data_IF_949027588737
#
_entry.id   IF_949027588737
#
_cell.length_a   1.000
_cell.length_b   1.000
_cell.length_c   1.000
_cell.angle_alpha   90.00
_cell.angle_beta   90.00
_cell.angle_gamma   90.00
#
_symmetry.space_group_name_H-M   'P 1'
#
loop_
_entity.id
_entity.type
_entity.pdbx_description
1 polymer ?
#
# COMPACT_ATOMS: atom_id res chain seq x y z
N UNK A 1 -23.01 6.42 2.28
CA UNK A 1 -23.18 6.38 0.67
C UNK A 1 -21.73 6.50 0.07
N UNK A 2 -20.55 6.30 0.22
CA UNK A 2 -20.25 4.73 0.10
C UNK A 2 -18.89 4.83 -1.11
N UNK A 3 -17.81 4.79 -0.15
CA UNK A 3 -16.47 4.48 -0.32
C UNK A 3 -15.01 4.25 0.55
N UNK A 4 -15.27 4.19 1.91
CA UNK A 4 -14.75 3.97 2.61
C UNK A 4 -14.09 2.79 2.94
N UNK A 5 -13.38 1.96 1.44
CA UNK A 5 -13.23 0.68 1.72
C UNK A 5 -12.10 0.60 3.22
N UNK A 6 -12.44 0.11 4.10
CA UNK A 6 -11.45 -0.22 5.05
C UNK A 6 -10.46 -1.56 4.70
N UNK A 7 -9.47 -1.29 3.55
CA UNK A 7 -9.01 -1.63 3.27
C UNK A 7 -7.84 -1.29 4.11
N UNK A 8 -7.28 -1.67 5.28
CA UNK A 8 -6.04 -1.52 6.00
C UNK A 8 -4.98 -2.21 4.93
N UNK A 9 -4.02 -1.36 5.02
CA UNK A 9 -2.47 -1.82 4.17
C UNK A 9 -1.57 -1.35 5.00
N UNK A 10 -0.64 -2.33 4.85
CA UNK A 10 0.91 -1.56 5.55
C UNK A 10 1.62 -1.05 4.26
N UNK A 11 2.19 0.23 4.36
CA UNK A 11 2.92 0.38 3.52
C UNK A 11 4.70 0.27 4.02
N UNK A 12 5.50 -0.22 2.67
CA UNK A 12 7.34 -0.12 2.89
C UNK A 12 7.68 0.08 1.88
N UNK A 13 8.42 1.81 2.47
CA UNK A 13 9.26 2.28 1.31
C UNK A 13 10.51 1.40 0.78
N UNK A 14 10.11 1.03 -0.23
CA UNK A 14 11.63 0.43 -1.30
C UNK A 14 12.62 1.47 -1.50
N UNK A 15 12.68 2.65 -1.52
CA UNK A 15 14.18 3.49 -1.89
C UNK A 15 13.79 4.39 -1.09
N UNK A 16 13.24 4.64 0.14
CA UNK A 16 13.20 5.88 1.11
C UNK A 16 12.62 6.18 2.44
N UNK A 17 13.43 6.54 2.93
CA UNK A 17 13.09 6.21 4.07
C UNK A 17 11.90 7.65 4.45
N UNK A 18 11.40 8.31 3.63
CA UNK A 18 10.81 9.37 4.12
C UNK A 18 10.20 10.04 2.75
N UNK A 19 9.17 10.53 2.06
CA UNK A 19 8.35 10.93 1.32
C UNK A 19 8.48 12.58 1.55
N UNK A 20 8.77 13.59 1.43
CA UNK A 20 8.54 14.83 0.91
C UNK A 20 7.47 15.39 -0.44
N UNK A 21 6.82 16.70 0.07
CA UNK A 21 6.01 17.07 -0.78
C UNK A 21 6.13 16.86 -2.00
N UNK A 22 5.99 16.62 -3.48
CA UNK A 22 5.82 17.01 -4.79
C UNK A 22 7.30 15.46 -4.95
N UNK A 23 7.79 14.43 -4.28
CA UNK A 23 8.72 13.90 -4.34
C UNK A 23 8.13 12.50 -5.13
N UNK A 24 8.12 11.39 -6.19
CA UNK A 24 8.01 10.45 -6.39
C UNK A 24 8.82 9.33 -6.11
N UNK A 25 8.05 8.03 -5.34
CA UNK A 25 8.61 7.25 -4.81
C UNK A 25 7.49 5.76 -5.21
N UNK A 26 8.44 4.55 -5.30
CA UNK A 26 7.98 3.30 -5.26
C UNK A 26 7.80 2.91 -3.81
N UNK A 27 6.88 2.63 -3.61
CA UNK A 27 5.79 1.97 -2.20
C UNK A 27 5.52 1.37 -2.56
N UNK A 28 5.43 0.01 -1.42
CA UNK A 28 4.89 -1.56 -1.52
C UNK A 28 3.89 -1.75 -0.37
N UNK A 29 2.24 -2.21 -0.70
CA UNK A 29 1.20 -1.77 -0.12
C UNK A 29 1.21 -3.46 -0.09
N UNK A 30 1.01 -3.80 1.49
CA UNK A 30 0.23 -4.87 2.21
C UNK A 30 -1.01 -4.98 2.33
N UNK A 31 -1.91 -5.45 1.91
CA UNK A 31 -3.34 -5.60 2.95
C UNK A 31 -2.92 -6.84 3.64
N UNK A 32 -3.98 -6.02 4.86
CA UNK A 32 -3.82 -6.64 6.03
C UNK A 32 -5.15 -7.67 6.30
N UNK A 33 -6.29 -7.25 5.92
CA UNK A 33 -7.21 -8.40 6.25
C UNK A 33 -7.91 -8.63 5.02
N UNK A 34 -8.27 -7.57 4.05
CA UNK A 34 -9.31 -8.04 3.18
C UNK A 34 -8.45 -7.87 1.59
N UNK A 35 -7.88 -9.04 1.35
CA UNK A 35 -7.11 -8.54 -0.06
C UNK A 35 -8.04 -8.26 -0.92
N UNK A 36 -8.04 -6.96 -1.84
CA UNK A 36 -9.21 -6.23 -2.82
C UNK A 36 -8.42 -6.57 -4.64
N UNK A 37 -8.98 -6.85 -5.15
CA UNK A 37 -8.38 -6.85 -6.77
C UNK A 37 -7.68 -5.90 -7.33
N UNK A 38 -6.81 -6.17 -7.12
CA UNK A 38 -5.89 -5.03 -7.79
C UNK A 38 -5.58 -5.35 -9.21
N UNK A 39 -5.27 -3.97 -9.90
CA UNK A 39 -5.25 -4.41 -11.40
C UNK A 39 -4.27 -3.65 -11.81
N UNK A 40 -3.11 -3.72 -12.11
CA UNK A 40 -1.64 -2.93 -12.98
C UNK A 40 -2.43 -1.56 -13.73
N UNK A 41 -1.86 -0.36 -13.30
CA UNK A 41 -2.39 0.76 -14.02
C UNK A 41 -3.51 0.88 -13.12
N UNK A 42 -4.05 0.72 -12.30
CA UNK A 42 -5.36 1.00 -11.40
C UNK A 42 -4.63 2.45 -10.52
N UNK A 43 -5.20 3.00 -11.10
CA UNK A 43 -5.16 4.52 -9.35
C UNK A 43 -5.02 4.50 -7.96
N UNK A 44 -4.23 4.63 -7.21
CA UNK A 44 -4.39 4.76 -6.25
C UNK A 44 -4.29 5.66 -5.06
N UNK A 45 -5.35 5.80 -4.14
CA UNK A 45 -5.22 7.08 -3.68
C UNK A 45 -5.14 6.49 -1.89
N UNK A 46 -3.64 6.77 -1.21
CA UNK A 46 -3.45 6.35 -0.14
C UNK A 46 -3.40 7.73 0.65
N UNK A 47 -4.03 7.48 2.22
CA UNK A 47 -3.79 8.37 3.41
C UNK A 47 -3.57 7.72 4.59
N UNK A 48 -2.23 7.88 5.03
CA UNK A 48 -1.46 7.90 5.85
C UNK A 48 -1.36 9.21 6.93
N UNK A 49 -2.59 9.34 7.88
CA UNK A 49 -3.11 10.42 8.48
C UNK A 49 -3.14 11.60 7.16
N UNK A 50 -2.36 12.52 7.74
CA UNK A 50 -1.95 13.76 6.89
C UNK A 50 -1.51 13.71 5.41
N UNK A 51 -0.78 12.81 5.46
CA UNK A 51 0.08 12.44 4.24
C UNK A 51 -0.92 11.31 3.32
N UNK A 52 -1.23 12.14 2.49
CA UNK A 52 -1.95 12.38 0.55
C UNK A 52 -0.97 11.71 -0.33
N UNK A 53 -1.34 10.41 -0.41
CA UNK A 53 -0.24 9.73 -1.94
C UNK A 53 -1.52 9.53 -2.95
N UNK A 54 -0.54 9.54 -4.58
CA UNK A 54 -1.59 9.35 -5.75
C UNK A 54 -0.78 8.50 -6.18
N UNK A 55 -0.85 7.45 -6.68
CA UNK A 55 0.16 7.03 -7.68
C UNK A 55 -0.95 6.18 -8.58
N UNK A 56 0.12 4.94 -9.54
CA UNK A 56 -0.48 4.06 -9.97
C UNK A 56 0.28 2.87 -9.63
N UNK A 57 -0.71 1.54 -9.59
CA UNK A 57 -0.48 0.19 -9.79
C UNK A 57 0.58 -0.22 -10.11
N UNK A 58 2.03 -0.72 -9.69
CA UNK A 58 2.74 -0.71 -10.93
C UNK A 58 3.25 -2.38 -10.86
N UNK A 59 2.92 -2.81 -10.26
CA UNK A 59 3.30 -4.34 -9.69
C UNK A 59 2.19 -4.87 -8.95
N UNK A 60 1.56 -6.14 -9.23
CA UNK A 60 0.84 -6.90 -8.03
C UNK A 60 0.97 -8.14 -7.42
N UNK A 61 1.97 -8.39 -6.38
CA UNK A 61 2.58 -9.26 -6.18
C UNK A 61 0.75 -10.09 -4.98
N UNK A 62 1.10 -11.87 -5.85
CA UNK A 62 0.69 -12.42 -4.85
C UNK A 62 0.79 -12.36 -3.23
N UNK A 63 0.67 -12.78 -2.75
CA UNK A 63 0.90 -13.19 -0.62
C UNK A 63 1.14 -14.45 -0.67
N UNK A 64 2.42 -14.75 -1.13
CA UNK A 64 2.77 -16.12 -0.48
C UNK A 64 2.11 -16.55 1.03
N UNK A 65 1.58 -17.71 1.23
CA UNK A 65 1.27 -17.63 2.34
C UNK A 65 2.40 -17.49 3.62
N UNK A 66 3.65 -17.97 3.02
CA UNK A 66 5.23 -17.61 4.22
C UNK A 66 5.36 -16.47 4.73
N UNK A 67 4.94 -15.42 3.95
CA UNK A 67 4.89 -14.33 4.07
C UNK A 67 4.44 -13.57 5.24
N UNK A 68 3.15 -14.33 5.85
CA UNK A 68 2.45 -13.54 6.55
C UNK A 68 3.16 -13.29 8.21
N UNK A 69 4.03 -14.33 8.27
CA UNK A 69 4.10 -14.47 9.72
C UNK A 69 5.51 -13.20 10.39
N UNK A 70 6.12 -12.79 9.50
CA UNK A 70 7.67 -11.90 9.77
C UNK A 70 7.11 -10.63 10.16
N UNK A 71 5.80 -10.28 10.31
CA UNK A 71 5.58 -8.61 10.88
C UNK A 71 4.86 -8.45 12.42
N UNK A 72 4.61 -9.78 12.81
CA UNK A 72 3.90 -10.04 13.97
C UNK A 72 5.44 -10.21 14.90
N UNK A 73 6.30 -9.07 15.25
CA UNK A 73 6.53 -8.78 16.69
C UNK A 73 6.45 -7.27 17.50
N UNK A 74 6.04 -7.57 18.37
CA UNK A 74 5.72 -6.53 19.15
C UNK A 74 6.10 -5.02 18.85
#
# INVERSE_FOLDING_TARGET
MGWEALARAVTTFLLKDKLRTGEKAVVRFRFLKHPEYLKVGAKLLFREGVTKGIGHVTDVQAIAAGEAQASMGF
#
